data_IF_454424664780
#
_entry.id   IF_454424664780
#
_cell.length_a   1.000
_cell.length_b   1.000
_cell.length_c   1.000
_cell.angle_alpha   90.00
_cell.angle_beta   90.00
_cell.angle_gamma   90.00
#
_symmetry.space_group_name_H-M   'P 1'
#
loop_
_entity.id
_entity.type
_entity.pdbx_description
1 polymer ?
#
# COMPACT_ATOMS: atom_id res chain seq x y z
N UNK A 1 -55.28 -12.07 9.07
CA UNK A 1 -54.32 -12.39 9.02
C UNK A 1 -53.58 -11.64 7.11
N UNK A 2 -53.19 -10.31 7.54
CA UNK A 2 -52.31 -9.78 6.58
C UNK A 2 -51.08 -9.51 6.80
N UNK A 3 -50.37 -10.35 7.06
CA UNK A 3 -48.88 -10.45 6.91
C UNK A 3 -47.91 -11.36 5.94
N UNK A 4 -48.22 -10.81 4.83
CA UNK A 4 -47.48 -11.51 3.03
C UNK A 4 -46.93 -10.95 2.06
N UNK A 5 -46.45 -9.60 2.12
CA UNK A 5 -46.00 -9.13 1.19
C UNK A 5 -44.80 -7.95 1.59
N UNK A 6 -44.91 -7.34 2.60
CA UNK A 6 -43.66 -6.32 3.00
C UNK A 6 -42.76 -7.23 3.87
N UNK A 7 -42.85 -8.13 4.29
CA UNK A 7 -42.00 -9.07 4.83
C UNK A 7 -41.29 -10.16 4.04
N UNK A 8 -41.79 -10.56 2.57
CA UNK A 8 -41.05 -11.01 1.63
C UNK A 8 -40.28 -10.35 0.65
N UNK A 9 -40.82 -8.95 0.48
CA UNK A 9 -39.70 -7.66 0.04
C UNK A 9 -38.51 -7.43 0.91
N UNK A 10 -38.66 -7.23 2.10
CA UNK A 10 -37.35 -6.99 2.91
C UNK A 10 -36.54 -7.89 2.96
N UNK A 11 -36.93 -9.33 3.01
CA UNK A 11 -36.31 -10.64 3.18
C UNK A 11 -35.66 -10.56 1.50
N UNK A 12 -35.95 -10.36 0.53
CA UNK A 12 -36.03 -10.31 -0.35
C UNK A 12 -34.46 -9.48 -1.15
N UNK A 13 -34.58 -8.43 -0.54
CA UNK A 13 -33.53 -6.98 -0.42
C UNK A 13 -32.42 -7.32 0.01
N UNK A 14 -32.66 -8.24 1.23
CA UNK A 14 -31.60 -8.82 2.56
C UNK A 14 -30.28 -9.86 1.65
N UNK A 15 -31.52 -10.67 0.96
CA UNK A 15 -30.54 -11.46 0.00
C UNK A 15 -29.73 -11.16 -1.10
N UNK A 16 -29.46 -9.60 -1.33
CA UNK A 16 -28.65 -9.15 -2.37
C UNK A 16 -27.23 -8.49 -2.07
N UNK A 17 -26.98 -8.40 -0.58
CA UNK A 17 -25.87 -8.16 -0.38
C UNK A 17 -24.57 -9.60 -0.05
N UNK A 18 -24.60 -9.63 -1.40
CA UNK A 18 -23.15 -11.15 -1.94
C UNK A 18 -21.88 -9.86 -1.02
N UNK A 19 -21.60 -9.94 0.35
CA UNK A 19 -20.64 -9.85 0.57
C UNK A 19 -19.41 -10.00 -0.51
N UNK A 20 -18.70 -9.08 -0.54
CA UNK A 20 -17.44 -8.93 -1.24
C UNK A 20 -16.26 -9.80 -1.13
N UNK A 21 -16.35 -10.97 -1.07
CA UNK A 21 -15.54 -11.94 -0.03
C UNK A 21 -14.62 -11.43 -1.34
N UNK A 22 -13.15 -11.86 -0.73
CA UNK A 22 -11.91 -11.46 -2.18
C UNK A 22 -12.03 -12.67 -3.48
N UNK A 23 -12.42 -12.44 -4.28
CA UNK A 23 -12.37 -13.22 -5.30
C UNK A 23 -10.93 -14.14 -6.17
N UNK A 24 -10.64 -14.96 -5.62
CA UNK A 24 -9.25 -15.55 -5.91
C UNK A 24 -9.24 -16.38 -7.24
N UNK A 25 -10.34 -15.87 -8.51
CA UNK A 25 -10.55 -16.31 -9.71
C UNK A 25 -10.61 -14.82 -10.33
N UNK A 26 -9.33 -15.03 -10.63
CA UNK A 26 -9.74 -13.38 -11.76
C UNK A 26 -9.00 -14.00 -13.07
N UNK A 27 -10.13 -14.68 -14.16
CA UNK A 27 -9.78 -15.49 -15.36
C UNK A 27 -8.89 -16.54 -14.91
N UNK A 28 -8.80 -17.47 -14.23
CA UNK A 28 -8.02 -18.38 -13.91
C UNK A 28 -6.66 -17.75 -13.19
N UNK A 29 -6.13 -16.86 -12.62
CA UNK A 29 -5.46 -16.32 -11.89
C UNK A 29 -5.68 -16.23 -10.46
N UNK A 30 -5.27 -16.38 -9.30
CA UNK A 30 -5.48 -16.37 -8.36
C UNK A 30 -4.12 -15.02 -8.11
N UNK A 31 -4.53 -13.69 -8.04
CA UNK A 31 -3.42 -12.59 -8.04
C UNK A 31 -2.75 -12.36 -6.95
N UNK A 32 -3.25 -12.88 -5.66
CA UNK A 32 -2.54 -12.72 -4.42
C UNK A 32 -1.00 -13.90 -4.71
N UNK A 33 -1.55 -15.22 -5.20
CA UNK A 33 -0.86 -15.92 -5.24
C UNK A 33 0.61 -15.69 -6.51
N UNK A 34 -0.17 -15.25 -7.76
CA UNK A 34 1.05 -14.87 -8.76
C UNK A 34 1.67 -13.90 -8.47
N UNK A 35 1.07 -12.55 -7.62
CA UNK A 35 1.86 -11.27 -7.27
C UNK A 35 2.14 -11.32 -5.80
N UNK A 36 2.59 -12.53 -5.05
CA UNK A 36 2.67 -12.40 -4.08
C UNK A 36 3.70 -11.00 -3.39
N UNK A 37 4.63 -10.58 -3.73
CA UNK A 37 5.75 -9.96 -4.10
C UNK A 37 5.11 -8.24 -3.71
N UNK A 38 3.97 -8.02 -4.24
CA UNK A 38 3.66 -6.99 -4.82
C UNK A 38 2.16 -6.60 -4.10
N UNK A 39 1.15 -7.90 -4.08
CA UNK A 39 0.04 -7.87 -3.58
C UNK A 39 0.28 -8.22 -1.86
N UNK A 40 -0.29 -7.31 -1.32
CA UNK A 40 0.11 -7.81 0.17
C UNK A 40 -0.83 -8.67 0.55
N UNK A 41 -1.02 -9.51 1.79
CA UNK A 41 -1.39 -10.20 2.52
C UNK A 41 -2.79 -9.40 3.20
N UNK A 42 -4.33 -9.27 2.78
CA UNK A 42 -5.21 -8.51 2.77
C UNK A 42 -5.28 -8.27 4.42
N UNK A 43 -6.04 -6.98 4.72
CA UNK A 43 -6.80 -7.05 5.33
C UNK A 43 -8.41 -7.39 6.03
N UNK A 44 -8.98 -7.27 7.04
CA UNK A 44 -10.08 -8.05 7.58
C UNK A 44 -10.77 -6.20 7.06
N UNK A 45 -11.99 -6.33 6.34
CA UNK A 45 -12.78 -5.06 6.43
C UNK A 45 -13.22 -4.40 7.62
N UNK A 46 -13.77 -5.53 8.53
CA UNK A 46 -14.46 -5.22 10.06
C UNK A 46 -13.12 -4.64 10.65
N UNK A 47 -11.48 -4.44 10.64
CA UNK A 47 -10.76 -3.35 10.88
C UNK A 47 -10.21 -2.63 10.21
N UNK A 48 -11.08 -1.93 9.12
CA UNK A 48 -10.90 -0.58 8.68
C UNK A 48 -11.39 0.27 9.52
N UNK A 49 -10.61 1.43 9.30
CA UNK A 49 -10.86 2.49 10.17
C UNK A 49 -12.38 3.13 9.58
N UNK A 50 -12.95 3.49 10.74
CA UNK A 50 -14.68 3.79 10.40
C UNK A 50 -15.54 2.65 9.26
N UNK A 51 -15.83 1.27 9.72
CA UNK A 51 -16.22 0.27 8.55
C UNK A 51 -17.31 0.43 8.44
N UNK A 52 -18.29 1.06 8.85
CA UNK A 52 -19.53 1.11 8.33
C UNK A 52 -20.15 2.73 7.49
N UNK A 53 -18.86 3.14 7.12
CA UNK A 53 -18.22 4.74 6.56
C UNK A 53 -18.94 3.92 4.56
N UNK A 54 -19.52 5.62 4.08
CA UNK A 54 -19.39 4.99 2.50
C UNK A 54 -18.38 4.42 1.89
N UNK A 55 -16.86 4.92 1.87
CA UNK A 55 -15.83 4.96 1.97
C UNK A 55 -15.32 3.63 2.34
N UNK A 56 -15.34 2.95 3.57
CA UNK A 56 -15.27 1.92 4.10
C UNK A 56 -16.02 0.54 3.18
N UNK A 57 -17.05 1.25 2.80
CA UNK A 57 -18.37 0.20 1.74
C UNK A 57 -17.42 0.11 0.45
N UNK A 58 -17.20 0.89 -0.22
CA UNK A 58 -16.80 0.81 -1.76
C UNK A 58 -15.68 0.60 -1.99
N UNK A 59 -14.28 0.62 -0.96
CA UNK A 59 -13.26 0.50 -0.38
C UNK A 59 -13.54 -1.60 -0.61
N UNK A 60 -14.03 -2.03 -0.04
CA UNK A 60 -14.50 -3.10 0.24
C UNK A 60 -15.64 -4.01 -1.18
N UNK A 61 -16.04 -3.27 -0.94
CA UNK A 61 -17.14 -3.48 -2.39
C UNK A 61 -16.27 -3.73 -3.77
N UNK A 62 -15.80 -2.89 -4.20
CA UNK A 62 -14.33 -2.88 -5.70
C UNK A 62 -13.05 -3.27 -5.32
N UNK A 63 -12.56 -3.17 -4.53
CA UNK A 63 -10.99 -3.75 -4.37
C UNK A 63 -10.96 -5.13 -3.76
N UNK A 64 -12.10 -5.83 -3.75
CA UNK A 64 -11.74 -7.00 -2.96
C UNK A 64 -12.24 -7.94 -4.48
N UNK A 65 -12.51 -7.67 -5.53
CA UNK A 65 -13.42 -8.15 -7.14
C UNK A 65 -12.21 -9.16 -7.31
N UNK A 66 -10.49 -9.14 -7.42
CA UNK A 66 -9.54 -9.29 -7.64
C UNK A 66 -8.40 -9.96 -7.14
N UNK A 67 -8.76 -9.17 -5.93
CA UNK A 67 -7.10 -9.27 -4.49
C UNK A 67 -7.85 -9.16 -3.23
N UNK A 68 -6.92 -9.58 -2.31
CA UNK A 68 -7.17 -9.57 -1.14
C UNK A 68 -6.86 -7.53 -0.40
N UNK A 69 -8.19 -7.41 0.48
CA UNK A 69 -8.45 -6.30 0.79
C UNK A 69 -6.70 -5.41 1.27
N UNK A 70 -6.09 -4.51 0.40
CA UNK A 70 -5.03 -3.58 0.98
C UNK A 70 -6.05 -2.00 1.53
N UNK A 71 -5.44 -2.32 3.15
CA UNK A 71 -5.84 -1.32 3.80
C UNK A 71 -5.07 0.23 3.67
N UNK A 72 -6.52 1.00 3.79
CA UNK A 72 -5.67 2.69 3.76
C UNK A 72 -4.15 3.09 4.06
N UNK A 73 -3.80 2.49 5.04
CA UNK A 73 -2.59 2.94 5.84
C UNK A 73 -1.51 2.35 4.71
N UNK A 74 -1.20 1.63 3.55
CA UNK A 74 -0.50 1.22 3.53
C UNK A 74 0.41 2.82 1.93
N UNK A 75 -0.33 3.30 1.67
CA UNK A 75 -0.26 4.47 1.04
C UNK A 75 0.19 6.43 1.84
N UNK A 76 0.54 7.08 1.52
CA UNK A 76 0.16 8.68 2.06
C UNK A 76 -1.09 8.88 1.45
N UNK A 77 -1.23 10.14 1.90
CA UNK A 77 -2.29 10.62 0.97
C UNK A 77 -1.86 11.24 -0.29
N UNK A 78 -0.29 11.58 -0.59
CA UNK A 78 0.07 11.77 -1.96
C UNK A 78 -0.08 10.54 -3.10
N UNK A 79 0.24 9.57 -2.66
CA UNK A 79 0.60 8.25 -3.49
C UNK A 79 -0.67 8.00 -3.36
N UNK A 80 -2.01 7.50 -3.11
CA UNK A 80 -3.29 7.75 -3.16
C UNK A 80 -3.85 7.81 -4.76
N UNK A 81 -4.11 8.75 -4.97
CA UNK A 81 -4.28 9.68 -6.08
C UNK A 81 -3.82 8.34 -7.35
N UNK A 82 -2.61 7.90 -7.46
CA UNK A 82 -1.80 7.86 -8.63
C UNK A 82 -2.68 6.23 -8.55
N UNK A 83 -2.54 5.41 -7.34
CA UNK A 83 -3.08 4.34 -7.17
C UNK A 83 -4.37 3.93 -7.29
N UNK A 84 -5.45 4.81 -7.05
CA UNK A 84 -6.63 4.82 -7.57
C UNK A 84 -6.68 5.01 -8.65
N UNK A 85 -6.22 5.56 -10.10
CA UNK A 85 -6.03 6.20 -11.39
C UNK A 85 -5.57 4.49 -11.55
N UNK A 86 -4.25 3.60 -11.64
CA UNK A 86 -3.93 2.64 -11.66
C UNK A 86 -5.33 1.72 -11.78
N UNK A 87 -6.11 1.25 -10.34
CA UNK A 87 -6.90 0.63 -10.12
C UNK A 87 -8.19 0.75 -11.20
N UNK A 88 -8.28 1.68 -11.22
CA UNK A 88 -9.39 2.02 -12.14
C UNK A 88 -9.34 1.33 -13.47
N UNK A 89 -7.96 1.79 -14.20
CA UNK A 89 -7.64 1.36 -15.21
C UNK A 89 -7.77 -0.24 -15.68
N UNK A 90 -6.79 -1.07 -14.25
CA UNK A 90 -7.08 -2.06 -14.23
C UNK A 90 -8.91 -2.75 -14.42
N UNK A 91 -9.36 -2.15 -13.88
CA UNK A 91 -10.73 -2.65 -13.51
C UNK A 91 -11.63 -2.46 -14.75
N UNK A 92 -11.10 -1.70 -15.37
CA UNK A 92 -12.00 -0.91 -16.49
C UNK A 92 -11.41 -1.92 -17.68
N UNK A 93 -9.86 -1.98 -17.82
CA UNK A 93 -9.76 -3.20 -18.61
C UNK A 93 -10.30 -4.65 -18.56
N UNK A 94 -9.91 -4.72 -17.38
CA UNK A 94 -10.59 -6.74 -17.16
C UNK A 94 -12.11 -6.40 -17.53
N UNK A 95 -12.73 -5.40 -17.00
CA UNK A 95 -14.31 -5.32 -17.84
C UNK A 95 -14.60 -5.39 -18.95
N UNK A 96 -13.70 -4.41 -19.87
CA UNK A 96 -13.94 -4.84 -20.94
C UNK A 96 -13.37 -5.98 -21.89
N UNK A 97 -12.38 -6.87 -21.33
CA UNK A 97 -12.06 -8.04 -21.67
C UNK A 97 -13.36 -9.30 -21.22
N UNK A 98 -14.42 -8.74 -21.03
CA UNK A 98 -15.59 -9.70 -20.31
C UNK A 98 -16.21 -11.06 -20.97
N UNK A 99 -15.04 -12.08 -20.99
CA UNK A 99 -15.19 -13.40 -21.38
C UNK A 99 -14.02 -14.25 -20.76
N UNK A 100 -12.52 -13.61 -20.63
CA UNK A 100 -11.37 -14.14 -19.84
C UNK A 100 -10.94 -14.07 -18.82
N UNK A 101 -11.40 -13.07 -17.85
CA UNK A 101 -11.00 -12.51 -16.82
C UNK A 101 -12.60 -12.35 -15.92
N UNK A 102 -13.17 -12.79 -16.05
CA UNK A 102 -14.60 -12.78 -15.38
C UNK A 102 -15.26 -11.34 -15.65
N UNK A 103 -16.06 -11.42 -14.23
CA UNK A 103 -17.31 -10.05 -14.41
C UNK A 103 -16.89 -8.98 -13.50
N UNK A 104 -16.40 -8.08 -13.59
CA UNK A 104 -15.78 -6.86 -12.56
C UNK A 104 -16.85 -5.69 -12.67
N UNK A 105 -17.42 -4.59 -11.28
CA UNK A 105 -18.07 -3.98 -11.09
C UNK A 105 -16.83 -2.24 -11.74
N UNK A 106 -17.52 -1.16 -11.51
CA UNK A 106 -16.50 -0.14 -11.67
C UNK A 106 -17.45 0.87 -10.53
N UNK A 107 -16.60 1.48 -9.90
CA UNK A 107 -17.45 2.56 -8.89
C UNK A 107 -17.85 3.58 -10.53
N UNK A 108 -18.89 4.39 -9.74
CA UNK A 108 -18.94 5.35 -10.90
C UNK A 108 -17.92 6.72 -10.28
N UNK A 109 -18.16 7.99 -10.64
CA UNK A 109 -17.62 9.10 -10.51
C UNK A 109 -17.72 9.29 -8.51
N UNK A 110 -18.79 9.70 -8.44
CA UNK A 110 -19.10 9.92 -6.76
C UNK A 110 -18.46 9.02 -6.05
N UNK A 111 -19.10 7.88 -6.36
CA UNK A 111 -17.99 6.69 -5.38
C UNK A 111 -16.58 6.48 -5.57
N UNK A 112 -16.35 6.80 -6.83
CA UNK A 112 -14.56 7.66 -6.86
C UNK A 112 -14.23 8.45 -5.87
N UNK A 113 -14.31 9.52 -6.29
CA UNK A 113 -14.33 10.49 -5.25
C UNK A 113 -14.76 10.19 -3.75
N UNK A 114 -15.90 9.48 -3.31
CA UNK A 114 -15.72 9.16 -1.87
C UNK A 114 -15.11 8.22 -1.31
N UNK A 115 -14.67 7.23 -2.16
CA UNK A 115 -13.19 6.67 -2.04
C UNK A 115 -12.23 7.44 -2.28
N UNK A 116 -11.43 8.09 -2.60
CA UNK A 116 -10.35 9.48 -2.43
C UNK A 116 -10.47 9.42 -1.62
N UNK A 117 -11.45 10.85 -0.92
CA UNK A 117 -11.91 11.20 0.44
C UNK A 117 -11.54 10.44 1.47
N UNK A 118 -11.97 9.43 1.50
CA UNK A 118 -11.63 7.79 2.80
C UNK A 118 -10.08 7.48 2.67
N UNK A 119 -9.86 7.62 1.64
CA UNK A 119 -8.53 6.67 1.85
C UNK A 119 -7.23 7.47 2.07
N UNK A 120 -7.44 8.94 1.56
CA UNK A 120 -6.84 9.95 2.10
C UNK A 120 -6.52 10.84 3.56
N UNK A 121 -7.84 10.37 4.01
CA UNK A 121 -8.19 10.09 5.40
C UNK A 121 -7.82 9.37 6.34
N UNK A 122 -7.44 8.14 5.98
CA UNK A 122 -6.93 7.37 6.74
C UNK A 122 -5.62 6.62 6.35
N UNK A 123 -5.03 7.03 5.71
CA UNK A 123 -3.52 6.95 4.76
C UNK A 123 -2.85 7.12 5.90
N UNK A 124 -1.31 6.21 5.10
CA UNK A 124 -0.52 6.06 6.28
C UNK A 124 0.37 7.44 5.89
N UNK A 125 0.26 7.97 7.42
CA UNK A 125 1.17 9.24 8.34
C UNK A 125 2.85 8.76 7.87
N UNK A 126 3.67 9.65 7.14
CA UNK A 126 4.81 9.32 6.60
C UNK A 126 6.01 10.13 7.69
N UNK A 127 6.71 9.50 8.04
CA UNK A 127 7.92 9.88 9.17
C UNK A 127 7.97 11.65 8.28
N UNK A 128 8.22 12.57 9.19
CA UNK A 128 9.22 13.83 8.60
C UNK A 128 10.38 13.85 9.46
N UNK A 129 11.44 13.85 8.14
CA UNK A 129 13.19 14.48 8.66
C UNK A 129 13.51 13.27 8.28
N UNK A 130 14.92 12.62 8.98
CA UNK A 130 15.20 11.66 8.39
C UNK A 130 15.92 10.94 10.23
N UNK A 131 15.61 9.66 9.95
CA UNK A 131 15.54 9.01 11.40
C UNK A 131 17.33 9.37 12.00
N UNK A 132 17.12 9.27 12.89
CA UNK A 132 18.47 9.29 13.94
C UNK A 132 18.56 8.05 15.10
N UNK A 133 19.49 8.21 15.67
CA UNK A 133 20.61 7.70 16.87
C UNK A 133 19.86 5.92 16.50
N UNK A 134 20.30 5.23 17.88
CA UNK A 134 20.56 3.79 18.01
C UNK A 134 19.04 3.15 17.31
N UNK A 135 19.39 2.31 16.50
CA UNK A 135 18.38 1.51 15.67
C UNK A 135 17.61 2.29 14.39
N UNK A 136 18.09 3.19 14.19
CA UNK A 136 17.64 4.35 13.41
C UNK A 136 17.74 3.28 11.55
N UNK A 137 18.74 2.79 11.82
CA UNK A 137 19.12 2.37 10.58
C UNK A 137 18.68 0.92 9.99
N UNK A 138 18.58 0.28 11.05
CA UNK A 138 17.43 -0.82 11.34
C UNK A 138 15.88 -0.55 11.19
N UNK A 139 15.39 0.48 11.55
CA UNK A 139 14.16 0.93 11.24
C UNK A 139 13.87 1.09 9.77
N UNK A 140 14.98 2.00 9.23
CA UNK A 140 14.63 2.59 7.74
C UNK A 140 14.84 1.56 6.95
N UNK A 141 16.03 0.03 6.81
CA UNK A 141 16.02 -0.82 6.58
C UNK A 141 14.84 -1.75 6.17
N UNK A 142 14.25 -2.18 7.54
CA UNK A 142 12.95 -2.86 7.48
C UNK A 142 11.70 -2.31 7.29
N UNK A 143 11.57 -0.82 7.75
CA UNK A 143 10.02 -0.56 7.01
C UNK A 143 9.98 0.28 5.36
N UNK A 144 11.38 0.75 5.34
CA UNK A 144 11.03 1.11 3.78
C UNK A 144 10.97 0.12 2.56
N UNK A 145 11.02 -1.40 3.30
CA UNK A 145 11.13 -2.26 2.09
C UNK A 145 9.88 -2.33 1.40
N UNK A 146 8.31 -2.05 1.93
CA UNK A 146 7.55 -1.86 1.53
C UNK A 146 6.47 -1.02 1.38
N UNK A 147 6.88 -0.20 1.93
CA UNK A 147 6.15 1.36 1.90
C UNK A 147 6.95 2.22 2.52
N UNK A 148 6.51 3.21 2.43
CA UNK A 148 7.28 4.86 3.08
C UNK A 148 7.46 4.80 3.91
N UNK A 149 8.29 5.04 5.15
CA UNK A 149 8.25 5.09 6.46
C UNK A 149 7.07 5.81 7.14
N UNK A 150 7.03 4.99 8.10
CA UNK A 150 5.94 5.83 9.30
C UNK A 150 6.33 6.23 10.20
N UNK A 151 5.20 7.51 10.48
CA UNK A 151 5.98 8.60 11.41
C UNK A 151 5.52 7.23 13.03
N UNK A 152 6.86 6.70 14.00
CA UNK A 152 6.98 6.71 15.38
C UNK A 152 5.72 7.21 16.19
N UNK A 153 5.76 8.39 16.17
CA UNK A 153 4.48 8.97 17.14
C UNK A 153 2.90 8.26 16.72
N UNK A 154 2.91 7.82 15.23
CA UNK A 154 1.25 7.15 15.27
C UNK A 154 0.98 5.90 16.33
N UNK A 155 1.53 5.76 17.02
CA UNK A 155 1.13 4.82 18.24
C UNK A 155 2.16 4.66 19.25
N UNK A 156 1.54 4.43 20.53
CA UNK A 156 2.32 4.31 21.99
C UNK A 156 3.05 3.59 21.94
N UNK A 157 4.52 3.66 22.71
CA UNK A 157 5.15 2.50 23.24
C UNK A 157 4.95 1.27 23.30
N UNK A 158 3.78 0.68 24.07
CA UNK A 158 2.74 -0.44 24.56
C UNK A 158 2.47 -1.06 23.12
N UNK A 159 1.95 -0.39 21.96
CA UNK A 159 1.32 -0.59 21.23
C UNK A 159 2.38 -1.02 19.59
N UNK A 160 3.47 -0.43 20.12
CA UNK A 160 4.03 -1.04 18.63
C UNK A 160 4.60 -2.45 18.57
N UNK A 161 4.89 -3.18 19.74
CA UNK A 161 5.52 -4.55 20.13
C UNK A 161 4.27 -5.71 18.81
N UNK A 162 2.66 -4.84 18.88
CA UNK A 162 1.91 -5.68 18.57
C UNK A 162 1.70 -5.27 16.59
N UNK A 163 2.18 -4.04 16.37
CA UNK A 163 2.27 -3.79 15.06
C UNK A 163 3.48 -4.19 14.23
N UNK A 164 4.74 -4.30 15.07
CA UNK A 164 5.80 -5.36 14.42
C UNK A 164 5.43 -6.21 14.18
N UNK A 165 4.99 -7.13 15.18
CA UNK A 165 4.38 -8.73 15.10
C UNK A 165 3.41 -8.81 13.75
N UNK A 166 2.45 -7.78 13.66
CA UNK A 166 1.56 -7.88 12.47
C UNK A 166 2.01 -7.70 11.07
N UNK A 167 3.60 -6.67 11.10
CA UNK A 167 4.41 -6.73 9.73
C UNK A 167 5.24 -8.15 9.76
N UNK A 168 5.92 -8.64 10.75
CA UNK A 168 6.89 -9.51 10.56
C UNK A 168 5.58 -10.78 9.71
N UNK A 169 4.78 -11.22 10.30
CA UNK A 169 3.49 -11.32 9.61
C UNK A 169 3.78 -11.81 8.18
N UNK A 170 3.16 -10.38 7.48
CA UNK A 170 2.64 -10.09 6.50
C UNK A 170 4.24 -10.30 5.65
N UNK A 171 5.51 -10.15 6.14
CA UNK A 171 6.46 -9.99 5.62
C UNK A 171 6.99 -11.47 5.29
N UNK A 172 6.38 -12.39 6.38
CA UNK A 172 6.33 -13.95 5.86
C UNK A 172 5.52 -14.51 5.08
N UNK A 173 4.04 -13.96 5.04
CA UNK A 173 3.54 -14.47 3.62
C UNK A 173 4.09 -14.00 2.43
N UNK A 174 4.65 -12.77 2.68
CA UNK A 174 5.18 -12.30 1.26
C UNK A 174 7.07 -12.98 0.40
N UNK A 175 7.35 -13.90 1.58
CA UNK A 175 8.61 -14.38 1.81
C UNK A 175 10.02 -13.53 1.80
N UNK A 176 9.50 -12.81 2.65
CA UNK A 176 10.50 -11.71 3.12
C UNK A 176 10.91 -11.46 4.04
N UNK A 177 10.97 -12.79 5.04
CA UNK A 177 11.70 -13.07 6.13
C UNK A 177 12.45 -12.14 6.94
N UNK A 178 14.14 -12.34 5.99
CA UNK A 178 14.98 -11.93 6.13
C UNK A 178 15.41 -9.82 6.34
N UNK A 179 14.29 -9.45 6.38
CA UNK A 179 13.86 -8.01 6.48
C UNK A 179 13.20 -7.64 7.72
N UNK A 180 12.62 -8.74 8.68
CA UNK A 180 11.88 -8.73 9.98
C UNK A 180 12.38 -9.93 10.79
N UNK A 181 13.95 -10.47 10.71
CA UNK A 181 14.05 -11.04 11.62
C UNK A 181 14.94 -10.93 13.09
N UNK A 182 14.26 -11.98 13.57
CA UNK A 182 14.11 -11.60 15.25
C UNK A 182 15.26 -10.21 15.81
N UNK A 183 16.59 -10.37 16.06
CA UNK A 183 17.41 -9.34 16.25
C UNK A 183 17.23 -7.49 15.35
N UNK A 184 16.92 -7.89 13.94
CA UNK A 184 16.77 -6.66 13.30
C UNK A 184 15.19 -5.79 13.91
N UNK A 185 14.32 -7.09 14.28
CA UNK A 185 13.13 -6.79 14.78
C UNK A 185 13.41 -6.07 16.25
N UNK A 186 14.21 -7.09 17.21
CA UNK A 186 14.44 -5.96 17.95
C UNK A 186 14.61 -4.80 18.44
N UNK A 187 15.92 -4.30 17.78
CA UNK A 187 16.57 -3.23 17.37
C UNK A 187 15.22 -2.17 16.66
N UNK A 188 14.33 -2.44 15.34
CA UNK A 188 13.47 -1.62 15.06
C UNK A 188 12.36 -1.91 16.29
N UNK A 189 11.80 -2.20 16.98
CA UNK A 189 11.14 -2.06 18.35
C UNK A 189 11.69 -1.08 19.42
N UNK A 190 12.96 -1.39 19.64
CA UNK A 190 13.28 -0.23 20.69
C UNK A 190 12.89 0.94 19.88
N UNK A 191 13.83 1.12 18.39
CA UNK A 191 13.90 2.82 18.24
C UNK A 191 12.03 3.06 17.89
N UNK A 192 11.32 2.51 17.41
CA UNK A 192 9.60 2.82 17.74
C UNK A 192 9.43 3.12 19.27
N UNK A 193 9.73 2.25 20.03
CA UNK A 193 9.58 2.53 21.46
C UNK A 193 9.76 4.07 21.90
N UNK A 194 11.28 4.43 21.78
CA UNK A 194 11.66 5.52 21.74
C UNK A 194 11.07 6.52 21.80
N UNK A 195 10.29 6.68 20.03
CA UNK A 195 10.22 7.43 19.17
C UNK A 195 8.45 7.62 19.33
N UNK A 196 8.25 6.94 20.08
CA UNK A 196 7.24 6.87 20.09
C UNK A 196 5.86 7.83 20.26
N UNK A 197 4.56 8.09 20.54
CA UNK A 197 3.84 9.08 20.65
C UNK A 197 4.22 9.39 22.68
N UNK A 198 4.27 8.41 23.36
CA UNK A 198 4.51 8.66 24.88
C UNK A 198 5.80 8.63 25.30
N UNK A 199 6.61 8.11 24.49
CA UNK A 199 8.47 8.33 24.24
C UNK A 199 9.01 9.52 24.56
N UNK A 200 8.16 10.43 23.16
CA UNK A 200 8.60 11.60 22.85
C UNK A 200 8.13 12.95 24.22
N UNK A 201 7.45 12.59 24.88
CA UNK A 201 7.10 12.91 26.12
C UNK A 201 8.40 13.19 27.22
N UNK A 202 8.73 11.98 27.25
CA UNK A 202 10.39 11.66 27.99
C UNK A 202 11.39 12.58 28.00
N UNK A 203 11.63 12.06 26.61
CA UNK A 203 12.81 13.14 25.72
C UNK A 203 12.69 14.34 26.04
N UNK A 204 11.58 15.24 25.61
CA UNK A 204 11.25 16.64 25.52
C UNK A 204 11.36 17.36 27.01
N UNK A 205 11.55 16.65 27.77
CA UNK A 205 12.14 17.43 29.44
C UNK A 205 13.58 17.46 29.44
N UNK A 206 14.73 16.66 28.58
CA UNK A 206 15.79 16.54 28.59
C UNK A 206 16.24 17.34 27.27
N UNK A 207 15.72 17.57 26.43
CA UNK A 207 15.71 18.45 25.20
C UNK A 207 16.41 19.73 25.31
N UNK A 208 15.62 20.37 26.07
CA UNK A 208 15.42 21.60 26.78
C UNK A 208 17.08 22.12 26.92
N UNK A 209 17.80 20.88 27.37
CA UNK A 209 19.07 21.75 27.73
C UNK A 209 20.10 21.74 26.09
N UNK A 210 19.66 21.61 25.23
CA UNK A 210 21.14 21.93 23.74
C UNK A 210 20.41 21.96 22.92
N UNK A 211 19.63 23.03 22.78
CA UNK A 211 19.16 23.88 21.16
C UNK A 211 20.46 24.40 20.47
N UNK A 212 20.77 24.16 19.22
CA UNK A 212 20.88 24.86 17.98
C UNK A 212 20.99 24.12 16.64
N UNK A 213 20.79 24.60 15.68
CA UNK A 213 20.47 23.92 14.46
C UNK A 213 21.34 24.18 13.68
N UNK A 214 21.63 23.81 12.18
CA UNK A 214 22.05 23.85 11.35
C UNK A 214 21.45 23.31 9.84
N UNK A 215 20.58 23.74 9.51
CA UNK A 215 20.28 23.55 7.71
C UNK A 215 21.28 23.56 6.62
N UNK A 216 21.04 22.27 5.74
CA UNK A 216 22.11 22.49 4.29
C UNK A 216 21.10 21.37 3.14
N UNK A 217 20.51 22.01 2.88
CA UNK A 217 19.45 21.50 1.78
C UNK A 217 21.04 20.94 0.73
N UNK A 218 20.53 19.53 0.55
CA UNK A 218 21.46 19.05 -0.61
C UNK A 218 20.58 18.79 -1.55
N UNK A 219 20.39 19.19 -2.76
CA UNK A 219 19.40 18.72 -4.69
C UNK A 219 20.62 17.78 -4.62
N UNK A 220 19.37 16.56 -5.33
CA UNK A 220 20.08 15.25 -6.02
C UNK A 220 20.68 15.98 -7.74
N UNK A 221 21.94 15.21 -7.41
CA UNK A 221 22.73 15.59 -8.64
C UNK A 221 22.40 14.17 -9.43
N UNK A 222 21.54 14.46 -10.61
CA UNK A 222 21.65 13.60 -11.95
C UNK A 222 22.59 13.64 -12.86
N UNK A 223 23.34 12.98 -12.88
CA UNK A 223 24.95 12.70 -13.62
C UNK A 223 24.57 11.77 -15.15
N UNK A 224 25.13 12.17 -16.07
CA UNK A 224 24.81 11.30 -17.41
C UNK A 224 25.57 9.60 -17.38
N UNK A 225 26.28 9.48 -16.34
CA UNK A 225 27.01 8.24 -16.14
C UNK A 225 25.57 7.59 -16.23
N UNK A 226 24.32 7.78 -16.31
CA UNK A 226 23.01 6.44 -16.37
C UNK A 226 22.89 6.52 -17.57
N UNK A 227 22.93 7.25 -18.67
CA UNK A 227 23.31 6.43 -20.19
C UNK A 227 24.02 5.74 -20.57
N UNK A 228 25.29 5.32 -20.03
CA UNK A 228 25.83 4.08 -20.38
C UNK A 228 25.53 2.88 -20.36
N UNK A 229 23.88 2.87 -19.23
CA UNK A 229 23.35 1.40 -19.47
C UNK A 229 22.21 1.67 -20.61
N UNK A 230 22.21 2.75 -21.61
CA UNK A 230 21.13 2.57 -22.57
C UNK A 230 22.31 2.13 -24.31
N UNK A 231 23.67 1.91 -23.62
CA UNK A 231 24.49 1.47 -24.84
C UNK A 231 24.16 0.42 -25.47
N UNK A 232 24.00 -0.77 -24.80
CA UNK A 232 23.19 -1.79 -25.88
C UNK A 232 21.92 -2.05 -26.26
N UNK A 233 21.51 -0.90 -26.02
CA UNK A 233 19.45 -0.47 -26.95
C UNK A 233 20.39 0.38 -28.45
N UNK A 234 21.28 1.15 -27.75
CA UNK A 234 21.35 2.24 -29.19
C UNK A 234 22.69 0.97 -30.21
N UNK A 235 23.48 0.11 -29.88
CA UNK A 235 24.33 -0.61 -30.67
C UNK A 235 23.34 -1.54 -31.40
N UNK A 236 22.09 -2.23 -30.43
CA UNK A 236 21.25 -3.02 -31.35
C UNK A 236 20.13 -2.28 -32.43
N UNK A 237 19.90 -1.27 -32.21
CA UNK A 237 19.35 -0.51 -33.26
C UNK A 237 20.09 0.06 -34.41
N UNK A 238 21.48 0.58 -33.99
CA UNK A 238 22.25 0.44 -35.09
C UNK A 238 22.76 -0.20 -35.82
N UNK A 239 22.27 -1.66 -35.44
CA UNK A 239 22.67 -3.26 -36.28
C UNK A 239 21.64 -3.25 -37.60
N UNK A 240 20.60 -2.97 -36.31
CA UNK A 240 19.11 -3.24 -37.09
C UNK A 240 19.03 -1.99 -38.39
N UNK A 241 18.94 -0.77 -38.01
CA UNK A 241 19.28 -0.40 -39.54
C UNK A 241 20.77 -0.21 -40.30
N UNK A 242 21.74 -0.46 -40.06
CA UNK A 242 22.41 -0.81 -41.16
C UNK A 242 22.16 -2.09 -41.94
N UNK A 243 21.70 -3.26 -41.20
CA UNK A 243 21.30 -4.02 -42.20
C UNK A 243 20.14 -4.26 -42.70
N UNK A 244 19.38 -3.12 -42.61
CA UNK A 244 18.30 -3.23 -43.12
C UNK A 244 18.53 -1.87 -44.75
N UNK A 245 19.51 -0.84 -44.46
CA UNK A 245 20.21 -0.43 -45.36
C UNK A 245 21.14 -1.05 -46.65
N UNK A 246 21.74 -2.21 -46.00
CA UNK A 246 22.30 -3.07 -47.15
C UNK A 246 21.90 -3.84 -47.82
N UNK A 247 20.20 -4.39 -47.45
CA UNK A 247 19.16 -4.73 -48.40
C UNK A 247 18.77 -4.34 -49.04
N UNK A 248 18.92 -2.66 -49.09
CA UNK A 248 17.85 -1.65 -50.09
C UNK A 248 19.02 -0.97 -50.90
N UNK A 249 20.37 -0.94 -50.48
CA UNK A 249 21.35 -0.94 -51.85
C UNK A 249 21.95 -1.86 -52.69
#
# INVERSE_FOLDING_TARGET
>A
MKIRASAILCLLLALTQTGAQANHDWGGIDVCRAYRDTAPPGIDPATLPEPQSRGAHILTRYCMQCHALTGPGRHTTEEWPAVLERMHMLMDVSRRFRGMMGSIALPDADEMRALGEYLSAHALQPLRGIPRGAGAQAFVTACAACHTLPDPRRYTAAQWPAVVRQMQVKAGVMGRTQIVEPVASAEVLAFLQRHARDGARVDAREDAVRGTAVNAARTPQYGLERLVWLTPFFVAAGFGFWRWWRRRA
#
